data_IF_558319420493
#
_entry.id   IF_558319420493
#
_cell.length_a   1.000
_cell.length_b   1.000
_cell.length_c   1.000
_cell.angle_alpha   90.00
_cell.angle_beta   90.00
_cell.angle_gamma   90.00
#
_symmetry.space_group_name_H-M   'P 1'
#
loop_
_entity.id
_entity.type
_entity.pdbx_description
1 polymer ?
#
# COMPACT_ATOMS: atom_id res chain seq x y z
N UNK A 1 50.50 18.37 47.63
CA UNK A 1 50.32 16.57 46.87
C UNK A 1 48.86 17.28 46.81
N UNK A 2 48.01 17.57 47.89
CA UNK A 2 46.29 17.09 47.99
C UNK A 2 45.81 17.90 46.50
N UNK A 3 46.28 19.19 45.99
CA UNK A 3 46.08 20.03 44.98
C UNK A 3 46.30 19.49 43.59
N UNK A 4 47.48 18.47 43.79
CA UNK A 4 47.57 17.55 42.26
C UNK A 4 46.47 16.39 42.07
N UNK A 5 46.37 16.22 43.62
CA UNK A 5 45.27 14.75 43.35
C UNK A 5 43.54 15.38 42.49
N UNK A 6 43.96 16.34 43.20
CA UNK A 6 42.58 17.11 42.64
C UNK A 6 42.05 17.62 41.59
N UNK A 7 43.64 18.18 41.16
CA UNK A 7 43.34 18.38 39.58
C UNK A 7 43.22 17.38 38.55
N UNK A 8 44.11 15.94 38.97
CA UNK A 8 43.96 14.60 38.22
C UNK A 8 42.72 14.02 38.47
N UNK A 9 42.00 13.72 39.63
CA UNK A 9 40.77 13.65 39.48
C UNK A 9 39.65 14.06 38.74
N UNK A 10 39.75 15.67 38.84
CA UNK A 10 38.91 16.31 37.47
C UNK A 10 38.98 16.02 36.66
N UNK A 11 40.29 15.74 35.71
CA UNK A 11 40.93 16.06 34.20
C UNK A 11 40.27 14.52 34.12
N UNK A 12 40.45 13.46 35.35
CA UNK A 12 39.64 11.79 34.80
C UNK A 12 38.11 12.12 34.48
N UNK A 13 37.83 12.73 35.48
CA UNK A 13 35.76 13.13 35.73
C UNK A 13 35.56 13.84 34.51
N UNK A 14 35.97 14.44 33.88
CA UNK A 14 35.93 15.46 32.45
C UNK A 14 36.63 14.76 31.39
N UNK A 15 37.27 13.64 31.34
CA UNK A 15 37.37 12.43 30.08
C UNK A 15 36.92 11.65 29.70
N UNK A 16 36.22 11.21 31.15
CA UNK A 16 34.92 9.98 30.98
C UNK A 16 33.87 10.41 30.65
N UNK A 17 33.48 11.80 30.51
CA UNK A 17 32.54 12.56 29.92
C UNK A 17 31.99 12.40 28.47
N UNK A 18 33.58 12.53 27.88
CA UNK A 18 33.78 12.50 26.57
C UNK A 18 33.55 10.95 25.81
N UNK A 19 33.40 10.27 26.84
CA UNK A 19 33.44 8.97 26.37
C UNK A 19 31.67 8.46 25.81
N UNK A 20 30.89 9.39 25.16
CA UNK A 20 29.56 8.90 25.46
C UNK A 20 29.73 7.58 24.33
N UNK A 21 28.30 6.52 24.18
CA UNK A 21 28.35 6.42 23.29
C UNK A 21 28.20 6.34 21.85
N UNK A 22 29.00 6.52 21.01
CA UNK A 22 28.56 6.73 19.43
C UNK A 22 27.05 6.37 18.81
N UNK A 23 26.66 7.67 18.66
CA UNK A 23 25.20 7.68 17.87
C UNK A 23 25.03 6.34 16.30
N UNK A 24 25.82 5.51 16.75
CA UNK A 24 26.20 4.41 15.59
C UNK A 24 25.31 3.35 15.90
N UNK A 25 24.79 3.29 16.75
CA UNK A 25 23.56 2.42 16.95
C UNK A 25 22.73 2.08 15.64
N UNK A 26 22.00 2.95 15.59
CA UNK A 26 20.68 3.04 14.60
C UNK A 26 21.13 2.63 12.98
N UNK A 27 22.98 3.08 12.82
CA UNK A 27 23.28 3.10 11.88
C UNK A 27 23.84 1.27 11.36
N UNK A 28 23.95 1.22 12.46
CA UNK A 28 24.15 -0.87 12.62
C UNK A 28 23.04 -2.04 12.57
N UNK A 29 22.03 -0.80 12.91
CA UNK A 29 20.84 -2.36 12.95
C UNK A 29 20.02 -2.02 12.09
N UNK A 30 19.94 -1.57 11.33
CA UNK A 30 19.39 -1.04 9.69
C UNK A 30 18.85 -3.15 9.42
N UNK A 31 17.71 -2.59 9.40
CA UNK A 31 17.19 -4.39 8.76
C UNK A 31 17.98 -4.43 7.35
N UNK A 32 18.61 -5.79 7.11
CA UNK A 32 19.51 -6.12 6.01
C UNK A 32 18.24 -6.15 5.07
N UNK A 33 17.57 -6.80 5.25
CA UNK A 33 15.81 -7.29 4.71
C UNK A 33 15.11 -5.96 4.01
N UNK A 34 15.52 -5.01 4.49
CA UNK A 34 14.37 -4.10 4.20
C UNK A 34 15.40 -2.54 3.73
N UNK A 35 14.38 -2.70 2.27
CA UNK A 35 14.65 -0.68 1.17
C UNK A 35 14.48 0.29 2.20
N UNK A 36 15.84 1.05 2.32
CA UNK A 36 15.75 2.29 2.49
C UNK A 36 15.06 3.37 2.04
N UNK A 37 15.26 2.76 1.03
CA UNK A 37 15.01 3.79 -0.48
C UNK A 37 13.45 3.21 -1.41
N UNK A 38 12.35 4.54 -1.02
CA UNK A 38 11.30 4.35 -2.02
C UNK A 38 11.65 4.07 -3.32
N UNK A 39 10.43 2.67 -3.95
CA UNK A 39 10.53 2.84 -4.92
C UNK A 39 9.62 2.25 -5.89
N UNK A 40 9.18 2.82 -7.02
CA UNK A 40 8.13 3.22 -7.63
C UNK A 40 7.78 1.72 -7.83
N UNK A 41 8.74 1.07 -8.83
CA UNK A 41 8.39 -0.23 -9.64
C UNK A 41 8.67 -1.46 -8.16
N UNK A 42 9.52 -1.20 -7.49
CA UNK A 42 8.93 -2.23 -5.91
C UNK A 42 7.91 -2.40 -5.53
N UNK A 43 7.05 -0.80 -5.21
CA UNK A 43 5.65 -0.79 -4.90
C UNK A 43 4.67 -1.49 -5.70
N UNK A 44 4.92 -1.40 -7.55
CA UNK A 44 4.17 -2.11 -8.28
C UNK A 44 4.66 -3.18 -8.34
N UNK A 45 5.80 -3.80 -8.00
CA UNK A 45 5.64 -5.13 -7.89
C UNK A 45 4.94 -5.92 -6.56
N UNK A 46 4.94 -5.06 -5.49
CA UNK A 46 4.12 -5.72 -4.13
C UNK A 46 2.67 -5.72 -4.65
N UNK A 47 2.36 -4.39 -5.09
CA UNK A 47 0.83 -3.81 -5.82
C UNK A 47 0.07 -5.32 -6.75
N UNK A 48 1.08 -5.81 -7.42
CA UNK A 48 0.46 -6.99 -8.53
C UNK A 48 0.97 -8.56 -7.22
N UNK A 49 1.76 -8.38 -6.53
CA UNK A 49 1.76 -9.53 -5.45
C UNK A 49 0.80 -9.81 -4.45
N UNK A 50 -0.49 -9.41 -5.12
CA UNK A 50 -1.62 -9.37 -3.96
C UNK A 50 -2.21 -10.56 -3.73
N UNK A 51 -2.90 -11.17 -3.18
CA UNK A 51 -3.59 -12.10 -2.90
C UNK A 51 -5.68 -11.71 -3.55
N UNK A 52 -5.89 -10.41 -3.78
CA UNK A 52 -6.60 -9.87 -4.34
C UNK A 52 -6.31 -9.97 -5.95
N UNK A 53 -5.48 -9.31 -6.72
CA UNK A 53 -5.07 -9.35 -8.32
C UNK A 53 -4.81 -11.01 -8.76
N UNK A 54 -3.85 -11.84 -7.81
CA UNK A 54 -4.15 -12.73 -7.82
C UNK A 54 -4.82 -13.76 -7.73
N UNK A 55 -5.76 -14.90 -8.01
CA UNK A 55 -6.32 -16.11 -7.60
C UNK A 55 -5.72 -16.88 -6.39
N UNK A 56 -6.11 -16.68 -5.57
CA UNK A 56 -6.02 -16.80 -3.73
C UNK A 56 -6.35 -17.93 -3.12
N UNK A 57 -6.28 -18.73 -2.24
CA UNK A 57 -7.01 -20.26 -1.64
C UNK A 57 -8.28 -19.58 -0.71
N UNK A 58 -7.45 -18.20 0.27
CA UNK A 58 -7.89 -17.48 0.76
C UNK A 58 -9.39 -16.95 0.10
N UNK A 59 -8.89 -15.84 -0.82
CA UNK A 59 -10.08 -14.52 -1.36
C UNK A 59 -11.70 -16.32 -1.75
N UNK A 60 -10.99 -16.76 -2.85
CA UNK A 60 -11.97 -17.72 -3.43
C UNK A 60 -12.85 -18.70 -2.07
N UNK A 61 -11.77 -19.44 -0.87
CA UNK A 61 -12.10 -20.19 0.03
C UNK A 61 -12.92 -19.58 1.07
N UNK A 62 -12.76 -18.39 1.93
CA UNK A 62 -13.54 -17.76 2.62
C UNK A 62 -14.11 -16.65 2.89
N UNK A 63 -13.83 -15.60 1.54
CA UNK A 63 -14.76 -14.55 1.04
C UNK A 63 -15.54 -15.16 -0.28
N UNK A 64 -15.51 -15.76 -0.81
CA UNK A 64 -16.37 -15.80 -2.07
C UNK A 64 -17.47 -16.88 -1.70
N UNK A 65 -17.03 -17.94 -1.18
CA UNK A 65 -18.23 -19.16 -0.52
C UNK A 65 -18.78 -18.83 0.12
N UNK A 66 -18.07 -18.24 1.04
CA UNK A 66 -19.42 -17.53 2.17
C UNK A 66 -20.39 -16.31 2.34
N UNK A 67 -19.92 -16.01 0.93
CA UNK A 67 -20.70 -14.19 0.36
C UNK A 67 -21.06 -15.06 -0.61
N UNK A 68 -20.84 -14.82 -2.08
CA UNK A 68 -21.54 -14.49 -3.33
C UNK A 68 -21.94 -15.61 -4.06
N UNK A 69 -21.10 -17.08 -3.40
CA UNK A 69 -21.36 -18.24 -4.17
C UNK A 69 -22.55 -18.92 -3.38
N UNK A 70 -23.45 -18.53 -2.56
CA UNK A 70 -24.59 -18.82 -1.60
C UNK A 70 -25.72 -18.39 -2.49
N UNK A 71 -25.48 -16.90 -3.13
CA UNK A 71 -26.15 -16.46 -3.57
C UNK A 71 -26.56 -16.65 -5.16
N UNK A 72 -25.77 -17.03 -5.52
CA UNK A 72 -25.19 -17.34 -7.26
C UNK A 72 -25.67 -18.90 -7.33
N UNK A 73 -26.00 -19.36 -6.62
CA UNK A 73 -25.72 -21.70 -5.85
C UNK A 73 -24.62 -21.84 -7.01
N UNK A 74 -23.34 -21.40 -7.04
CA UNK A 74 -22.29 -21.89 -7.30
C UNK A 74 -21.68 -22.88 -6.65
N UNK A 75 -21.99 -23.15 -5.68
CA UNK A 75 -21.49 -23.64 -4.56
C UNK A 75 -22.58 -24.54 -3.67
N UNK A 76 -22.49 -25.56 -3.12
CA UNK A 76 -22.88 -27.07 -2.25
C UNK A 76 -22.83 -25.72 -0.61
N UNK A 77 -24.08 -25.50 -0.57
CA UNK A 77 -24.29 -24.99 1.13
C UNK A 77 -25.51 -25.96 2.06
N UNK A 78 -25.04 -26.14 3.05
CA UNK A 78 -25.88 -26.61 4.70
C UNK A 78 -27.20 -25.71 4.38
N UNK A 79 -28.57 -25.72 4.29
CA UNK A 79 -29.84 -24.83 4.43
C UNK A 79 -29.68 -24.70 6.04
N UNK A 80 -29.83 -23.38 6.29
CA UNK A 80 -29.90 -22.99 7.53
C UNK A 80 -30.41 -21.52 8.11
N UNK A 81 -31.00 -20.81 8.97
CA UNK A 81 -31.15 -19.55 9.24
C UNK A 81 -30.33 -18.92 9.18
N UNK A 82 -29.24 -19.40 9.20
CA UNK A 82 -27.79 -18.14 9.01
C UNK A 82 -27.23 -18.41 7.43
N UNK A 83 -28.04 -19.28 6.61
CA UNK A 83 -27.00 -19.35 5.25
C UNK A 83 -27.35 -18.10 4.98
N UNK A 84 -27.83 -17.43 5.10
CA UNK A 84 -27.66 -15.51 3.54
C UNK A 84 -26.74 -14.88 4.51
N UNK A 85 -26.21 -15.27 6.04
CA UNK A 85 -25.06 -14.58 6.71
C UNK A 85 -23.89 -14.63 6.56
N UNK A 86 -23.62 -13.74 5.88
CA UNK A 86 -21.58 -13.92 5.55
C UNK A 86 -21.21 -13.69 7.04
N UNK A 87 -20.21 -14.47 6.48
CA UNK A 87 -18.76 -14.16 7.99
C UNK A 87 -18.10 -12.98 8.27
N UNK A 88 -18.74 -12.24 9.50
CA UNK A 88 -18.24 -10.85 9.53
C UNK A 88 -16.21 -10.42 9.38
N UNK A 89 -15.65 -11.58 10.01
CA UNK A 89 -14.26 -11.72 10.17
C UNK A 89 -13.78 -12.05 8.74
N UNK A 90 -14.65 -12.18 8.21
CA UNK A 90 -14.03 -12.89 6.49
C UNK A 90 -14.36 -11.50 6.09
N UNK A 91 -15.46 -10.83 5.83
CA UNK A 91 -15.66 -9.48 4.82
C UNK A 91 -15.13 -8.02 6.27
N UNK A 92 -14.49 -8.57 6.96
CA UNK A 92 -13.86 -7.70 7.36
C UNK A 92 -12.31 -7.33 7.29
N UNK A 93 -12.03 -8.39 7.15
CA UNK A 93 -10.33 -8.97 6.18
C UNK A 93 -10.16 -8.66 4.73
N UNK A 94 -11.52 -8.92 4.38
CA UNK A 94 -11.62 -8.37 2.98
C UNK A 94 -11.73 -6.55 3.00
N UNK A 95 -11.97 -6.47 3.43
CA UNK A 95 -12.38 -4.60 3.62
C UNK A 95 -11.12 -4.24 3.77
N UNK A 96 -10.35 -4.62 5.48
CA UNK A 96 -8.90 -3.89 5.54
C UNK A 96 -7.97 -4.38 4.57
N UNK A 97 -7.64 -5.11 3.56
CA UNK A 97 -6.99 -5.83 2.89
C UNK A 97 -6.85 -5.01 1.70
N UNK A 98 -8.46 -4.25 1.89
CA UNK A 98 -7.56 -3.51 0.33
C UNK A 98 -6.98 -2.02 0.89
N UNK A 99 -7.30 -1.24 2.72
CA UNK A 99 -6.44 -0.63 2.68
C UNK A 99 -5.02 -0.34 3.31
N UNK A 100 -5.14 -1.32 4.02
CA UNK A 100 -3.22 -0.96 5.35
C UNK A 100 -2.31 -2.41 4.99
N UNK A 101 -0.81 -1.69 4.74
CA UNK A 101 -0.50 -1.90 3.44
C UNK A 101 -1.25 -2.70 1.70
N UNK A 102 -2.64 -2.39 1.80
CA UNK A 102 -3.40 -2.94 1.11
C UNK A 102 -3.12 -2.33 -0.52
N UNK A 103 -4.01 -2.71 -1.39
CA UNK A 103 -3.59 -2.00 -3.08
C UNK A 103 -3.82 -0.53 -3.22
N UNK A 104 -4.77 0.24 -2.00
CA UNK A 104 -4.88 1.65 -1.41
C UNK A 104 -3.82 2.22 -0.83
N UNK A 105 -3.28 1.26 0.27
CA UNK A 105 -1.54 2.21 0.63
C UNK A 105 -0.77 1.95 -0.32
N UNK A 106 -0.67 1.01 -0.15
CA UNK A 106 0.83 0.65 -1.04
C UNK A 106 0.68 1.62 -2.40
N UNK A 107 -0.71 2.01 -3.37
CA UNK A 107 -0.58 3.54 -4.61
C UNK A 107 -0.61 4.46 -3.92
N UNK A 108 -1.09 4.79 -3.03
CA UNK A 108 -0.57 6.43 -2.61
C UNK A 108 0.61 6.44 -1.66
N UNK A 109 1.91 5.13 -1.32
CA UNK A 109 3.52 5.48 -1.37
C UNK A 109 3.56 5.25 -2.51
N UNK A 110 3.33 4.89 -4.02
CA UNK A 110 3.57 5.30 -5.05
C UNK A 110 3.78 6.46 -5.43
N UNK A 111 2.08 6.99 -5.18
CA UNK A 111 2.17 8.63 -5.83
C UNK A 111 3.14 9.34 -5.11
N UNK A 112 3.60 9.19 -3.43
CA UNK A 112 4.48 10.27 -2.57
C UNK A 112 5.59 9.63 -3.56
N UNK A 113 6.30 8.17 -3.71
CA UNK A 113 7.29 7.92 -4.26
C UNK A 113 7.98 9.07 -5.77
N UNK A 114 6.63 8.88 -6.02
CA UNK A 114 6.69 9.22 -7.47
C UNK A 114 7.14 11.09 -7.28
N UNK A 115 6.08 11.82 -6.43
CA UNK A 115 6.22 13.11 -6.32
C UNK A 115 8.03 13.63 -6.03
N UNK A 116 8.53 12.61 -5.39
CA UNK A 116 9.63 12.92 -4.77
C UNK A 116 11.11 12.29 -5.70
N UNK A 117 10.77 11.95 -6.86
CA UNK A 117 11.30 11.61 -8.03
C UNK A 117 11.86 13.09 -8.36
N UNK A 118 13.16 12.99 -9.15
CA UNK A 118 13.68 14.22 -10.11
C UNK A 118 13.39 13.95 -11.13
N UNK A 119 13.09 15.06 -11.93
CA UNK A 119 12.10 15.15 -13.37
C UNK A 119 12.59 13.97 -14.25
N UNK A 120 13.93 14.51 -14.40
CA UNK A 120 14.43 13.03 -15.23
C UNK A 120 14.11 11.71 -15.46
N UNK A 121 13.67 11.36 -13.73
CA UNK A 121 13.00 9.40 -13.30
C UNK A 121 11.47 9.85 -13.57
N UNK A 122 11.05 10.71 -13.84
CA UNK A 122 9.12 10.89 -13.38
C UNK A 122 9.15 9.89 -14.73
N UNK A 123 9.34 10.36 -15.99
CA UNK A 123 9.10 9.89 -17.52
C UNK A 123 8.77 8.22 -17.36
N UNK A 124 9.62 7.48 -17.12
CA UNK A 124 10.16 5.94 -17.10
C UNK A 124 9.40 5.50 -15.50
N UNK A 125 8.70 6.40 -14.43
CA UNK A 125 8.54 5.67 -13.16
C UNK A 125 6.72 6.08 -13.59
N UNK A 126 6.26 7.41 -14.74
CA UNK A 126 4.89 7.39 -14.79
C UNK A 126 4.32 6.53 -15.36
N UNK A 127 4.73 5.66 -16.27
CA UNK A 127 3.63 4.61 -17.14
C UNK A 127 3.90 3.47 -15.88
N UNK A 128 5.05 3.12 -14.79
CA UNK A 128 4.29 1.96 -13.57
C UNK A 128 3.21 2.89 -13.10
N UNK A 129 2.84 4.07 -12.20
CA UNK A 129 2.39 4.31 -11.79
C UNK A 129 1.07 4.53 -12.35
N UNK A 130 0.54 4.50 -14.18
CA UNK A 130 -0.24 4.84 -14.86
C UNK A 130 -1.01 3.61 -14.68
N UNK A 131 -0.44 2.68 -14.66
CA UNK A 131 -0.33 1.15 -14.65
C UNK A 131 -0.83 0.19 -13.47
N UNK A 132 -0.19 0.91 -12.51
CA UNK A 132 -0.44 0.88 -11.28
C UNK A 132 -2.10 1.10 -10.47
N UNK A 133 -2.07 2.68 -11.19
CA UNK A 133 -3.73 3.05 -11.03
C UNK A 133 -5.11 2.38 -11.60
N UNK A 134 -4.74 1.56 -12.72
CA UNK A 134 -5.81 0.71 -13.28
C UNK A 134 -6.12 -0.72 -12.33
N UNK A 135 -5.11 -1.00 -11.55
CA UNK A 135 -5.12 -2.04 -11.21
C UNK A 135 -5.93 -2.12 -9.41
N UNK A 136 -5.43 -0.80 -9.21
CA UNK A 136 -6.54 0.10 -8.08
C UNK A 136 -7.70 0.03 -8.16
N UNK A 137 -7.95 0.68 -9.39
CA UNK A 137 -9.47 0.96 -9.72
C UNK A 137 -9.88 -0.71 -10.08
N UNK A 138 -9.34 -1.25 -10.41
CA UNK A 138 -10.00 -2.88 -10.54
C UNK A 138 -10.64 -3.36 -9.39
N UNK A 139 -9.38 -3.17 -8.37
CA UNK A 139 -9.83 -3.39 -6.83
C UNK A 139 -10.72 -2.53 -5.93
N UNK A 140 -10.92 -1.43 -6.30
CA UNK A 140 -11.74 -0.66 -5.53
C UNK A 140 -13.11 -0.87 -6.17
N UNK A 141 -13.53 -0.99 -7.21
CA UNK A 141 -14.56 -1.20 -8.11
C UNK A 141 -15.10 -2.54 -6.97
N UNK A 142 -14.78 -3.85 -7.05
CA UNK A 142 -14.73 -4.86 -6.24
C UNK A 142 -15.50 -4.53 -5.05
N UNK A 143 -14.38 -3.67 -4.04
CA UNK A 143 -14.82 -3.37 -2.98
C UNK A 143 -16.47 -2.33 -2.87
N UNK A 144 -16.30 -1.38 -4.37
CA UNK A 144 -17.85 -0.85 -4.26
C UNK A 144 -18.68 -2.08 -4.58
N UNK A 145 -18.13 -3.11 -5.38
CA UNK A 145 -19.84 -3.96 -5.89
C UNK A 145 -20.37 -4.59 -4.36
N UNK A 146 -18.96 -5.02 -3.39
CA UNK A 146 -19.69 -5.72 -2.12
C UNK A 146 -20.19 -5.11 -1.13
N UNK A 147 -20.14 -3.67 -1.38
CA UNK A 147 -20.04 -2.87 0.22
C UNK A 147 -20.94 -1.20 -0.38
N UNK A 148 -20.78 -1.18 -1.57
CA UNK A 148 -21.34 0.23 -1.96
C UNK A 148 -20.53 1.41 -1.73
N UNK A 149 -21.02 2.44 -1.07
CA UNK A 149 -19.90 3.60 -0.94
C UNK A 149 -19.06 3.35 0.13
N UNK A 150 -17.51 3.73 -0.70
CA UNK A 150 -16.54 3.45 -0.09
C UNK A 150 -15.46 4.57 0.37
N UNK A 151 -14.54 4.60 1.77
CA UNK A 151 -13.51 5.40 1.68
C UNK A 151 -12.47 5.66 0.76
N UNK A 152 -12.54 6.86 -0.20
CA UNK A 152 -11.29 6.07 -1.03
C UNK A 152 -10.26 7.50 -1.41
N UNK A 153 -11.31 8.45 -1.64
CA UNK A 153 -10.16 10.22 -2.21
C UNK A 153 -9.69 10.89 -0.90
N UNK A 154 -9.97 10.59 0.50
CA UNK A 154 -9.37 10.70 1.44
C UNK A 154 -8.73 9.87 2.23
N UNK A 155 -8.81 8.28 1.70
CA UNK A 155 -8.37 7.17 2.27
C UNK A 155 -6.85 7.19 2.13
N UNK A 156 -6.15 6.15 2.62
CA UNK A 156 -4.79 6.30 2.88
C UNK A 156 -4.04 7.42 2.87
N UNK A 157 -4.08 8.80 3.95
CA UNK A 157 -3.76 9.88 4.18
C UNK A 157 -2.49 9.40 5.01
N UNK A 158 -2.22 8.09 5.93
CA UNK A 158 -0.85 7.53 6.24
C UNK A 158 0.29 7.60 5.48
N UNK A 159 0.29 6.69 4.44
CA UNK A 159 0.95 6.52 3.63
C UNK A 159 1.54 7.87 2.62
N UNK A 160 0.25 8.91 2.19
CA UNK A 160 0.66 9.82 1.44
C UNK A 160 1.37 11.15 2.02
N UNK A 161 0.60 11.14 3.33
CA UNK A 161 1.03 12.95 4.06
C UNK A 161 2.21 12.88 5.15
N UNK A 162 1.61 11.45 5.85
CA UNK A 162 2.02 11.39 7.23
C UNK A 162 1.01 11.42 8.07
N UNK A 163 0.10 12.18 8.06
CA UNK A 163 -1.12 12.59 8.45
C UNK A 163 -2.34 11.67 8.64
N UNK A 164 -2.82 11.32 10.18
CA UNK A 164 -4.34 10.37 10.18
C UNK A 164 -4.96 11.52 9.94
N UNK A 165 -5.25 10.95 9.10
CA UNK A 165 -7.62 11.22 8.40
C UNK A 165 -8.47 10.66 8.71
N UNK A 166 -9.42 10.54 9.32
CA UNK A 166 -10.68 9.71 9.17
C UNK A 166 -11.33 10.03 8.15
N UNK A 167 -11.01 9.34 7.03
CA UNK A 167 -11.06 9.87 5.30
C UNK A 167 -13.16 9.46 5.88
N UNK A 168 -14.02 10.58 4.57
CA UNK A 168 -15.48 10.48 4.31
C UNK A 168 -15.85 8.93 3.58
N UNK A 169 -17.02 8.64 3.55
CA UNK A 169 -17.37 7.57 2.52
C UNK A 169 -17.40 8.28 1.05
N UNK A 170 -17.28 7.87 0.40
CA UNK A 170 -17.41 8.29 -1.48
C UNK A 170 -18.87 7.73 -2.06
N UNK A 171 -19.53 8.47 -2.34
CA UNK A 171 -20.54 7.78 -3.18
C UNK A 171 -20.24 7.00 -4.09
N UNK A 172 -20.45 5.55 -4.21
CA UNK A 172 -20.68 4.99 -5.44
C UNK A 172 -20.68 5.02 -6.75
N UNK A 173 -22.09 5.72 -7.44
CA UNK A 173 -21.50 5.77 -8.49
C UNK A 173 -20.73 7.25 -8.64
N UNK A 174 -20.12 8.33 -8.01
CA UNK A 174 -19.57 9.85 -8.50
C UNK A 174 -18.31 8.48 -8.57
N UNK A 175 -17.74 7.79 -7.31
CA UNK A 175 -16.39 7.14 -7.65
C UNK A 175 -16.34 5.98 -9.00
N UNK A 176 -17.14 5.56 -9.61
CA UNK A 176 -17.83 5.04 -10.93
C UNK A 176 -17.50 6.06 -12.00
N UNK A 177 -18.00 6.93 -11.72
CA UNK A 177 -17.60 8.05 -12.82
C UNK A 177 -16.38 8.45 -13.37
N UNK A 178 -15.89 8.52 -11.82
CA UNK A 178 -14.03 8.82 -11.68
C UNK A 178 -13.45 7.95 -12.13
N UNK A 179 -13.76 6.74 -12.28
CA UNK A 179 -13.17 5.82 -12.43
C UNK A 179 -12.98 5.51 -14.04
N UNK A 180 -13.92 5.43 -14.70
CA UNK A 180 -13.79 5.38 -16.24
C UNK A 180 -13.73 6.71 -16.62
N UNK A 181 -13.56 7.55 -16.27
CA UNK A 181 -13.27 9.39 -16.54
C UNK A 181 -11.45 9.06 -16.51
N UNK A 182 -10.87 8.61 -15.80
CA UNK A 182 -9.98 8.04 -15.43
C UNK A 182 -9.14 7.32 -16.61
N UNK A 183 -9.99 6.16 -16.44
CA UNK A 183 -8.95 4.79 -17.32
C UNK A 183 -9.50 5.60 -18.53
N UNK A 184 -9.69 6.31 -19.08
CA UNK A 184 -10.18 6.57 -20.82
C UNK A 184 -8.58 7.81 -20.95
N UNK A 185 -8.22 8.25 -19.76
CA UNK A 185 -7.31 9.29 -19.74
C UNK A 185 -5.87 8.46 -19.75
N UNK A 186 -5.96 7.25 -18.80
CA UNK A 186 -5.17 6.14 -18.69
C UNK A 186 -4.74 5.40 -20.33
N UNK A 187 -5.88 5.69 -20.83
CA UNK A 187 -5.96 4.45 -22.03
C UNK A 187 -5.43 5.51 -22.85
N UNK A 188 -5.78 6.94 -22.85
CA UNK A 188 -5.23 8.08 -24.24
C UNK A 188 -3.82 7.92 -23.81
N UNK A 189 -2.98 8.51 -22.56
CA UNK A 189 -1.80 7.87 -21.92
C UNK A 189 -1.24 7.19 -22.99
N UNK A 190 -1.35 5.93 -22.62
CA UNK A 190 -0.91 4.32 -23.05
C UNK A 190 -0.69 4.72 -24.73
N UNK A 191 -1.30 5.21 -25.50
CA UNK A 191 -1.69 5.34 -26.97
C UNK A 191 -0.16 6.42 -27.33
N UNK A 192 0.30 7.11 -26.53
CA UNK A 192 1.88 7.58 -26.67
C UNK A 192 2.67 7.05 -25.61
N UNK A 193 2.92 6.91 -24.85
CA UNK A 193 3.62 6.49 -23.67
C UNK A 193 4.66 5.44 -24.27
N UNK A 194 6.08 5.38 -24.14
CA UNK A 194 7.18 4.65 -24.44
C UNK A 194 7.43 4.12 -22.70
N UNK A 195 7.27 2.17 -23.65
CA UNK A 195 7.69 1.84 -22.58
C UNK A 195 9.46 2.14 -21.94
N UNK A 196 9.34 1.65 -21.40
CA UNK A 196 10.72 1.47 -20.30
C UNK A 196 11.34 -0.02 -20.35
N UNK A 197 12.63 -0.37 -20.16
CA UNK A 197 13.04 -1.34 -19.40
C UNK A 197 12.87 -2.02 -18.43
N UNK A 198 12.18 -0.96 -17.53
CA UNK A 198 12.14 -1.21 -15.89
C UNK A 198 10.55 -1.31 -16.33
N UNK A 199 9.69 -1.18 -16.79
CA UNK A 199 8.20 -1.02 -17.20
C UNK A 199 8.36 -3.13 -17.60
N UNK A 200 9.14 -2.69 -18.39
CA UNK A 200 8.90 -4.42 -19.19
C UNK A 200 9.25 -5.67 -18.41
N UNK A 201 9.55 -5.26 -17.10
CA UNK A 201 10.02 -6.48 -16.25
C UNK A 201 9.14 -6.69 -15.73
N UNK A 202 7.48 -6.25 -15.81
CA UNK A 202 6.37 -6.70 -14.99
C UNK A 202 5.43 -7.41 -16.07
N UNK A 203 4.81 -8.32 -16.20
CA UNK A 203 3.31 -9.26 -16.87
C UNK A 203 2.31 -8.27 -16.13
N UNK A 204 2.05 -7.62 -17.16
CA UNK A 204 0.43 -6.99 -16.54
C UNK A 204 -0.67 -7.62 -17.61
N UNK A 205 -1.44 -8.28 -17.13
CA UNK A 205 -2.56 -9.35 -18.07
C UNK A 205 -2.81 -8.32 -19.36
#
# INVERSE_FOLDING_TARGET
MKKIFIAIFTLVTVFSTLVGCKKQLEDKFQNPDATEKASVSAFFAELLNNDRVRPSYWHYRTFILSNQAIYTQTASFTPSNSMYQPSDSYSYQYWTDFYAPGVLGIYRSMEKAYDALPEAQQSSAKVILQAAKVVMYDEASKLIDNFGDIPFSEAGSLPATNEIKLPKFDEQKELYYQFIADLKEINTYFTTAQSSAEFSKYDIL
#
